data_IF_931036179949
#
_entry.id   IF_931036179949
#
_cell.length_a   1.000
_cell.length_b   1.000
_cell.length_c   1.000
_cell.angle_alpha   90.00
_cell.angle_beta   90.00
_cell.angle_gamma   90.00
#
_symmetry.space_group_name_H-M   'P 1'
#
loop_
_entity.id
_entity.type
_entity.pdbx_description
1 polymer ?
#
# COMPACT_ATOMS: atom_id res chain seq x y z
N UNK A 1 -55.19 50.85 33.80
CA UNK A 1 -54.64 49.46 34.36
C UNK A 1 -53.43 49.26 33.53
N UNK A 2 -52.17 49.51 33.61
CA UNK A 2 -51.08 49.05 32.86
C UNK A 2 -50.11 47.85 33.57
N UNK A 3 -50.53 46.67 32.87
CA UNK A 3 -50.05 45.41 33.26
C UNK A 3 -48.07 45.45 33.17
N UNK A 4 -47.35 44.92 34.27
CA UNK A 4 -46.08 45.35 34.27
C UNK A 4 -45.51 43.97 33.90
N UNK A 5 -45.22 44.10 32.49
CA UNK A 5 -44.29 42.48 31.62
C UNK A 5 -43.03 42.18 32.70
N UNK A 6 -42.93 41.60 33.34
CA UNK A 6 -41.62 40.99 34.32
C UNK A 6 -40.75 40.50 33.37
N UNK A 7 -39.79 41.24 33.00
CA UNK A 7 -38.75 40.38 32.35
C UNK A 7 -37.79 39.68 32.88
N UNK A 8 -38.05 38.46 32.10
CA UNK A 8 -37.11 37.44 32.88
C UNK A 8 -35.22 37.54 33.14
N UNK A 9 -34.57 37.32 33.48
CA UNK A 9 -33.83 37.78 33.75
C UNK A 9 -32.74 36.16 33.04
N UNK A 10 -32.17 36.51 32.05
CA UNK A 10 -31.41 35.47 31.69
C UNK A 10 -30.28 35.05 32.72
N UNK A 11 -29.68 34.48 33.50
CA UNK A 11 -28.31 34.72 34.40
C UNK A 11 -27.76 34.48 33.66
N UNK A 12 -26.49 35.42 33.39
CA UNK A 12 -25.04 34.79 32.72
C UNK A 12 -24.71 34.22 33.66
N UNK A 13 -25.12 32.31 34.03
CA UNK A 13 -24.18 31.49 34.29
C UNK A 13 -22.51 31.61 33.93
N UNK A 14 -21.73 31.98 34.69
CA UNK A 14 -20.28 31.40 33.98
C UNK A 14 -20.15 30.19 34.06
N UNK A 15 -19.38 29.72 32.90
CA UNK A 15 -18.41 28.59 33.59
C UNK A 15 -17.85 27.94 34.84
N UNK A 16 -18.50 26.65 35.15
CA UNK A 16 -17.59 26.25 36.22
C UNK A 16 -16.31 25.67 36.15
N UNK A 17 -15.40 25.95 36.99
CA UNK A 17 -14.24 25.24 37.05
C UNK A 17 -14.63 23.71 36.89
N UNK A 18 -15.01 23.05 37.54
CA UNK A 18 -15.61 21.75 37.21
C UNK A 18 -15.64 21.33 36.03
N UNK A 19 -16.00 22.12 34.96
CA UNK A 19 -16.98 21.91 33.75
C UNK A 19 -15.95 22.25 32.90
N UNK A 20 -14.94 22.89 33.00
CA UNK A 20 -13.34 23.33 32.32
C UNK A 20 -12.51 21.97 32.68
N UNK A 21 -12.16 21.75 33.91
CA UNK A 21 -11.55 20.48 33.95
C UNK A 21 -12.11 19.50 33.46
N UNK A 22 -13.22 19.15 33.31
CA UNK A 22 -14.18 18.29 32.50
C UNK A 22 -13.93 18.09 30.87
N UNK A 23 -14.09 19.44 30.69
CA UNK A 23 -14.30 19.99 28.86
C UNK A 23 -12.28 19.49 28.69
N UNK A 24 -10.90 19.65 29.47
CA UNK A 24 -9.66 19.31 29.29
C UNK A 24 -9.52 18.12 29.41
N UNK A 25 -10.51 17.41 30.09
CA UNK A 25 -10.47 15.69 30.43
C UNK A 25 -10.76 15.03 28.79
N UNK A 26 -11.76 15.31 28.76
CA UNK A 26 -12.38 14.89 27.32
C UNK A 26 -11.03 15.14 26.26
N UNK A 27 -10.63 16.58 26.25
CA UNK A 27 -9.77 17.23 24.80
C UNK A 27 -8.59 16.30 25.23
N UNK A 28 -7.98 15.52 26.39
CA UNK A 28 -6.93 15.30 26.62
C UNK A 28 -7.05 13.77 26.18
N UNK A 29 -8.26 13.03 26.27
CA UNK A 29 -8.62 11.83 25.80
C UNK A 29 -8.62 11.22 24.47
N UNK A 30 -8.82 12.90 23.87
CA UNK A 30 -9.76 12.62 22.53
C UNK A 30 -7.96 13.01 21.28
N UNK A 31 -7.29 13.70 22.26
CA UNK A 31 -5.85 13.88 21.45
C UNK A 31 -4.76 12.49 21.39
N UNK A 32 -4.77 11.66 23.00
CA UNK A 32 -4.28 10.65 22.74
C UNK A 32 -4.61 9.82 21.93
N UNK A 33 -5.93 9.46 21.61
CA UNK A 33 -6.50 8.80 20.49
C UNK A 33 -6.18 8.92 19.06
N UNK A 34 -6.56 10.26 18.91
CA UNK A 34 -5.87 10.98 17.80
C UNK A 34 -4.48 10.76 17.09
N UNK A 35 -3.60 11.00 17.91
CA UNK A 35 -2.25 10.38 17.81
C UNK A 35 -2.43 9.50 17.39
N UNK A 36 -3.02 8.46 18.50
CA UNK A 36 -2.45 7.00 18.12
C UNK A 36 -2.86 6.54 16.84
N UNK A 37 -4.45 7.22 16.02
CA UNK A 37 -4.89 6.92 14.79
C UNK A 37 -3.86 7.56 13.91
N UNK A 38 -3.47 8.73 13.98
CA UNK A 38 -2.26 9.24 12.96
C UNK A 38 -1.62 8.68 12.66
N UNK A 39 -0.61 7.59 13.88
CA UNK A 39 1.01 6.95 13.78
C UNK A 39 0.13 5.57 13.27
N UNK A 40 -1.09 5.20 13.40
CA UNK A 40 -1.29 4.29 12.63
C UNK A 40 -1.37 4.02 11.03
N UNK A 41 -2.25 5.19 10.71
CA UNK A 41 -2.44 5.53 8.87
C UNK A 41 -1.08 5.69 8.60
N UNK A 42 -0.47 6.50 8.99
CA UNK A 42 1.21 6.39 8.45
C UNK A 42 1.55 5.85 8.04
N UNK A 43 1.67 4.14 8.64
CA UNK A 43 2.31 3.08 8.42
C UNK A 43 1.64 2.17 7.23
N UNK A 44 0.50 2.50 7.26
CA UNK A 44 -0.89 1.91 6.35
C UNK A 44 -0.63 2.40 5.00
N UNK A 45 -0.33 4.15 5.07
CA UNK A 45 0.01 4.96 3.97
C UNK A 45 1.12 4.32 3.15
N UNK A 46 2.43 3.85 4.24
CA UNK A 46 3.77 3.32 3.40
C UNK A 46 3.87 1.77 2.97
N UNK A 47 2.95 0.87 3.51
CA UNK A 47 2.35 -0.02 2.73
C UNK A 47 1.65 0.21 1.18
N UNK A 48 0.74 0.59 1.72
CA UNK A 48 0.01 1.13 0.28
C UNK A 48 1.10 1.55 -0.84
N UNK A 49 1.96 2.32 -0.42
CA UNK A 49 3.10 3.29 -1.50
C UNK A 49 3.63 2.17 -2.05
N UNK A 50 4.47 1.33 -1.31
CA UNK A 50 5.42 0.38 -1.48
C UNK A 50 4.56 -0.94 -2.27
N UNK A 51 3.36 -1.52 -1.43
CA UNK A 51 2.72 -2.34 -2.73
C UNK A 51 2.52 -1.71 -4.12
N UNK A 52 1.82 -0.67 -4.12
CA UNK A 52 1.93 0.24 -5.67
C UNK A 52 3.17 -0.19 -6.41
N UNK A 53 4.20 0.76 -5.85
CA UNK A 53 5.59 0.56 -6.21
C UNK A 53 6.12 -0.80 -6.79
N UNK A 54 5.39 -1.84 -5.94
CA UNK A 54 5.79 -3.27 -6.33
C UNK A 54 5.32 -3.92 -7.61
N UNK A 55 3.90 -3.18 -7.77
CA UNK A 55 2.76 -3.79 -8.77
C UNK A 55 3.42 -3.37 -9.38
N UNK A 56 3.57 -2.18 -9.88
CA UNK A 56 4.29 -1.42 -11.51
C UNK A 56 5.75 -2.10 -11.61
N UNK A 57 6.66 -2.52 -10.45
CA UNK A 57 7.82 -3.20 -11.35
C UNK A 57 7.87 -4.53 -11.78
N UNK A 58 6.81 -5.51 -10.89
CA UNK A 58 6.53 -6.50 -11.60
C UNK A 58 5.95 -6.41 -12.85
N UNK A 59 5.26 -5.89 -13.16
CA UNK A 59 4.51 -4.88 -14.74
C UNK A 59 5.28 -4.76 -15.42
N UNK A 60 6.49 -3.88 -15.22
CA UNK A 60 7.49 -3.12 -16.12
C UNK A 60 8.66 -4.95 -16.07
N UNK A 61 8.85 -5.64 -15.36
CA UNK A 61 9.62 -6.54 -15.56
C UNK A 61 8.68 -7.74 -16.33
N UNK A 62 7.22 -8.25 -16.21
CA UNK A 62 7.19 -9.18 -17.26
C UNK A 62 6.94 -8.27 -18.33
N UNK A 63 6.90 -7.31 -18.69
CA UNK A 63 6.54 -6.71 -19.92
C UNK A 63 8.27 -6.79 -20.97
N UNK A 64 9.37 -6.55 -19.72
CA UNK A 64 10.81 -6.74 -20.26
C UNK A 64 10.67 -8.46 -20.38
N UNK A 65 10.81 -8.95 -19.93
CA UNK A 65 10.71 -10.30 -20.48
C UNK A 65 9.85 -11.30 -21.30
N UNK A 66 8.50 -10.65 -21.61
CA UNK A 66 7.71 -10.68 -22.93
C UNK A 66 8.88 -10.24 -24.04
N UNK A 67 9.47 -8.74 -23.89
CA UNK A 67 10.09 -8.45 -24.82
C UNK A 67 11.39 -9.27 -25.34
N UNK A 68 12.20 -10.00 -24.27
CA UNK A 68 13.06 -10.58 -24.18
C UNK A 68 12.86 -11.96 -25.47
N UNK A 69 11.46 -12.29 -25.27
CA UNK A 69 11.16 -13.61 -25.38
C UNK A 69 10.70 -13.71 -26.97
N UNK A 70 9.82 -12.58 -27.05
CA UNK A 70 10.03 -12.29 -28.73
C UNK A 70 10.82 -12.05 -29.71
N UNK A 71 12.01 -10.99 -28.85
CA UNK A 71 13.34 -11.14 -29.50
C UNK A 71 14.21 -12.02 -29.83
N UNK A 72 14.70 -13.14 -28.77
CA UNK A 72 15.77 -13.59 -28.85
C UNK A 72 14.96 -15.37 -28.76
N UNK A 73 13.34 -15.53 -28.75
CA UNK A 73 13.06 -16.60 -28.65
C UNK A 73 12.58 -17.11 -27.18
N UNK A 74 11.65 -18.48 -26.68
CA UNK A 74 11.18 -18.40 -25.58
C UNK A 74 12.61 -18.85 -24.62
N UNK A 75 13.81 -19.50 -25.01
CA UNK A 75 14.87 -20.11 -24.23
C UNK A 75 15.60 -19.46 -23.80
N UNK A 76 15.56 -17.80 -24.19
CA UNK A 76 15.80 -16.81 -23.69
C UNK A 76 15.58 -16.46 -22.32
N UNK A 77 14.35 -16.78 -22.01
CA UNK A 77 13.52 -16.25 -20.52
C UNK A 77 14.43 -17.55 -19.80
N UNK A 78 14.37 -16.74 -18.51
CA UNK A 78 15.54 -18.01 -18.13
C UNK A 78 15.23 -17.29 -16.44
N UNK A 79 14.99 -18.63 -15.31
CA UNK A 79 14.49 -18.11 -13.57
C UNK A 79 16.19 -17.31 -13.48
N UNK A 80 15.87 -16.29 -12.69
CA UNK A 80 16.82 -14.69 -12.20
C UNK A 80 15.89 -14.32 -10.72
N UNK A 81 16.76 -13.69 -10.21
CA UNK A 81 16.76 -13.11 -9.05
C UNK A 81 17.63 -12.28 -8.55
N UNK A 82 17.17 -10.97 -7.83
CA UNK A 82 18.05 -9.80 -8.04
C UNK A 82 17.48 -8.62 -7.53
N UNK A 83 18.44 -7.63 -7.23
CA UNK A 83 17.87 -5.97 -7.06
C UNK A 83 17.42 -5.74 -8.13
N UNK A 84 16.22 -4.57 -7.81
CA UNK A 84 15.60 -3.85 -9.07
C UNK A 84 16.27 -2.62 -9.26
N UNK A 85 16.73 -2.32 -10.68
CA UNK A 85 17.83 -1.06 -10.39
C UNK A 85 16.99 -0.09 -10.52
N UNK A 86 17.41 1.04 -9.78
CA UNK A 86 17.24 2.73 -9.69
C UNK A 86 16.02 2.22 -8.26
N UNK A 87 15.60 1.00 -7.81
CA UNK A 87 14.82 0.96 -6.31
C UNK A 87 15.08 0.45 -5.05
N UNK A 88 16.54 0.87 -4.43
CA UNK A 88 16.87 0.35 -3.15
C UNK A 88 15.92 -0.65 -2.79
N UNK A 89 16.14 -1.48 -1.86
CA UNK A 89 15.88 -2.25 -1.20
C UNK A 89 14.31 -2.87 -1.89
N UNK A 90 14.07 -2.85 -3.45
CA UNK A 90 13.08 -4.16 -3.86
C UNK A 90 14.07 -4.96 -4.62
N UNK A 91 13.02 -6.03 -4.44
CA UNK A 91 13.92 -7.31 -4.87
C UNK A 91 13.08 -7.71 -5.76
N UNK A 92 13.49 -8.75 -6.64
CA UNK A 92 12.28 -9.45 -7.61
C UNK A 92 12.72 -10.70 -7.77
N UNK A 93 12.34 -11.69 -7.94
CA UNK A 93 12.22 -13.05 -8.00
C UNK A 93 11.38 -13.60 -9.34
N UNK A 94 12.51 -14.63 -10.30
CA UNK A 94 11.49 -14.77 -11.91
C UNK A 94 11.63 -16.18 -11.67
N UNK A 95 10.83 -16.53 -11.69
CA UNK A 95 11.05 -18.55 -12.09
C UNK A 95 10.08 -18.71 -13.40
N UNK A 96 10.30 -19.58 -13.75
CA UNK A 96 10.19 -20.15 -15.28
C UNK A 96 9.59 -21.42 -15.40
N UNK A 97 8.57 -22.00 -15.44
CA UNK A 97 7.94 -23.50 -14.98
C UNK A 97 7.99 -23.93 -17.03
N UNK A 98 7.73 -24.97 -17.12
CA UNK A 98 7.52 -25.76 -18.36
C UNK A 98 5.84 -25.86 -18.13
N UNK A 99 4.87 -25.94 -19.46
CA UNK A 99 3.40 -25.62 -19.44
C UNK A 99 3.33 -27.00 -20.19
N UNK A 100 4.32 -27.99 -20.43
CA UNK A 100 3.71 -29.36 -21.47
C UNK A 100 3.94 -28.83 -22.86
N UNK A 101 4.06 -27.60 -23.46
CA UNK A 101 3.42 -27.03 -25.04
C UNK A 101 4.98 -26.68 -25.06
N UNK A 102 5.73 -27.38 -26.32
CA UNK A 102 7.07 -26.80 -26.41
C UNK A 102 7.36 -25.32 -26.97
N UNK A 103 6.24 -24.64 -27.38
CA UNK A 103 6.12 -23.38 -27.80
C UNK A 103 5.83 -22.31 -26.59
N UNK A 104 5.60 -22.57 -25.22
CA UNK A 104 4.99 -22.18 -24.20
C UNK A 104 5.81 -22.39 -22.73
N UNK A 105 5.84 -21.39 -22.17
CA UNK A 105 6.49 -21.39 -21.23
C UNK A 105 5.92 -20.05 -20.29
N UNK A 106 5.55 -20.90 -18.41
CA UNK A 106 4.61 -20.02 -17.59
C UNK A 106 6.10 -19.02 -17.20
N UNK A 107 5.74 -17.72 -16.65
CA UNK A 107 6.71 -16.93 -16.02
C UNK A 107 6.03 -16.38 -14.59
N UNK A 108 6.57 -16.83 -13.29
CA UNK A 108 6.42 -16.13 -12.04
C UNK A 108 7.20 -15.08 -11.65
N UNK A 109 6.93 -13.94 -11.57
CA UNK A 109 7.42 -12.48 -11.03
C UNK A 109 7.07 -12.49 -10.45
N UNK A 110 8.41 -12.48 -9.08
CA UNK A 110 7.89 -11.91 -7.80
C UNK A 110 8.63 -10.55 -7.41
N UNK A 111 7.64 -9.48 -6.49
CA UNK A 111 8.29 -8.67 -6.49
C UNK A 111 8.31 -8.29 -5.18
N UNK A 112 9.54 -7.83 -3.99
CA UNK A 112 9.23 -7.76 -2.68
C UNK A 112 9.99 -6.60 -1.95
N UNK A 113 9.53 -5.67 -0.76
CA UNK A 113 10.20 -5.17 -0.39
C UNK A 113 11.11 -4.78 0.94
N UNK A 114 10.21 -6.29 1.66
CA UNK A 114 10.32 -6.66 2.97
C UNK A 114 10.68 -8.06 2.82
N UNK A 115 12.08 -8.49 3.72
CA UNK A 115 12.30 -9.70 3.74
C UNK A 115 11.39 -10.66 4.85
N UNK A 116 10.82 -9.89 5.68
CA UNK A 116 10.07 -10.63 7.00
C UNK A 116 8.59 -10.77 6.61
N UNK A 117 8.19 -10.43 5.67
CA UNK A 117 6.64 -10.42 5.28
C UNK A 117 6.87 -11.03 3.76
N UNK A 118 6.47 -11.82 3.21
CA UNK A 118 6.69 -12.35 1.91
C UNK A 118 5.04 -11.77 1.57
N UNK A 119 4.86 -10.98 1.31
CA UNK A 119 3.61 -9.80 1.48
C UNK A 119 4.09 -8.96 -0.06
N UNK A 120 4.67 -10.09 -1.16
CA UNK A 120 5.34 -9.72 -2.92
C UNK A 120 3.99 -9.85 -3.38
N UNK A 121 4.35 -9.30 -3.97
CA UNK A 121 3.29 -8.88 -5.34
C UNK A 121 4.06 -10.06 -6.84
N UNK A 122 3.25 -10.97 -7.02
CA UNK A 122 3.30 -11.83 -7.95
C UNK A 122 2.86 -11.59 -9.15
N UNK A 123 2.86 -12.06 -10.42
CA UNK A 123 2.66 -11.53 -11.47
C UNK A 123 3.15 -12.85 -12.15
N UNK A 124 1.51 -13.75 -12.70
CA UNK A 124 2.20 -14.86 -13.39
C UNK A 124 2.05 -14.43 -14.87
N UNK A 125 2.21 -14.81 -15.79
CA UNK A 125 2.06 -14.79 -16.71
C UNK A 125 2.54 -15.68 -18.10
N UNK A 126 2.12 -15.97 -19.19
CA UNK A 126 2.76 -16.91 -20.23
C UNK A 126 3.01 -16.29 -21.18
N UNK A 127 4.26 -16.46 -22.07
CA UNK A 127 5.22 -16.29 -22.80
C UNK A 127 4.72 -17.64 -24.12
N UNK A 128 4.98 -17.22 -25.27
CA UNK A 128 4.89 -17.98 -26.02
C UNK A 128 6.27 -17.41 -27.09
N UNK A 129 6.20 -18.55 -27.61
CA UNK A 129 7.96 -18.19 -29.21
C UNK A 129 6.98 -17.87 -30.09
N UNK A 130 7.86 -16.85 -30.54
CA UNK A 130 7.37 -15.53 -31.91
C UNK A 130 7.72 -16.52 -33.23
N UNK A 131 8.03 -17.35 -33.47
CA UNK A 131 8.60 -17.78 -34.19
C UNK A 131 7.68 -19.65 -35.41
N UNK A 132 6.81 -18.75 -34.69
CA UNK A 132 5.57 -19.37 -35.27
C UNK A 132 4.48 -18.41 -35.65
#
# INVERSE_FOLDING_TARGET
MASKQRGSPWKKDGFTLLEVLIALAVIAIAFVTLLGWHARNISTIIYDQNLARAVLLARERASLVQYMAMQQGIDSVRSEAGPIDGYPGFFYDQEVFPTGLDTMRQVVVRVFWDQRNMQACEVTFFVRDAAL
#
